data_IF_117047775363
#
_entry.id   IF_117047775363
#
_cell.length_a   1.000
_cell.length_b   1.000
_cell.length_c   1.000
_cell.angle_alpha   90.00
_cell.angle_beta   90.00
_cell.angle_gamma   90.00
#
_symmetry.space_group_name_H-M   'P 1'
#
loop_
_entity.id
_entity.type
_entity.pdbx_description
1 polymer ?
#
# COMPACT_ATOMS: atom_id res chain seq x y z
N UNK A 1 -12.86 -6.77 10.90
CA UNK A 1 -11.72 -5.54 10.33
C UNK A 1 -10.43 -6.17 10.06
N UNK A 2 -9.72 -6.93 11.00
CA UNK A 2 -8.56 -7.55 10.71
C UNK A 2 -8.53 -8.39 9.81
N UNK A 3 -9.66 -9.74 10.14
CA UNK A 3 -9.72 -10.41 8.92
C UNK A 3 -9.61 -10.29 7.60
N UNK A 4 -10.86 -9.28 7.42
CA UNK A 4 -10.21 -8.55 6.31
C UNK A 4 -9.41 -8.13 5.41
N UNK A 5 -8.46 -7.28 6.23
CA UNK A 5 -7.30 -7.03 6.22
C UNK A 5 -6.07 -8.04 5.89
N UNK A 6 -6.28 -9.18 6.43
CA UNK A 6 -5.16 -10.07 6.29
C UNK A 6 -5.57 -10.86 4.88
N UNK A 7 -7.23 -11.57 4.47
CA UNK A 7 -7.55 -11.92 3.40
C UNK A 7 -7.38 -10.74 2.04
N UNK A 8 -7.01 -9.15 2.14
CA UNK A 8 -6.77 -8.52 1.18
C UNK A 8 -5.02 -8.48 1.28
N UNK A 9 -4.35 -8.86 2.56
CA UNK A 9 -2.66 -8.95 2.01
C UNK A 9 -2.49 -10.24 1.17
N UNK A 10 -3.51 -11.47 2.09
CA UNK A 10 -3.52 -12.65 1.38
C UNK A 10 -3.67 -12.73 -0.11
N UNK A 11 -4.85 -11.48 -0.96
CA UNK A 11 -4.35 -12.06 -2.14
C UNK A 11 -3.57 -11.24 -2.98
N UNK A 12 -2.65 -10.51 -2.15
CA UNK A 12 -1.31 -9.97 -2.95
C UNK A 12 -0.51 -10.97 -3.26
N UNK A 13 -0.84 -12.09 -2.87
CA UNK A 13 -0.11 -12.95 -2.83
C UNK A 13 0.03 -14.29 -3.88
N UNK A 14 -1.05 -14.02 -4.31
CA UNK A 14 -1.99 -15.01 -5.25
C UNK A 14 -2.53 -14.38 -6.54
N UNK A 15 -1.93 -14.43 -7.72
CA UNK A 15 -2.67 -14.08 -8.47
C UNK A 15 -3.60 -14.43 -9.61
N UNK A 16 -5.55 -13.77 -8.78
CA UNK A 16 -6.29 -14.86 -9.44
C UNK A 16 -6.60 -13.52 -10.42
N UNK A 17 -7.32 -13.98 -11.60
CA UNK A 17 -7.50 -12.98 -12.63
C UNK A 17 -8.68 -12.01 -12.14
N UNK A 18 -9.63 -12.60 -11.30
CA UNK A 18 -11.08 -11.88 -10.79
C UNK A 18 -11.30 -11.84 -9.27
N UNK A 19 -11.30 -11.43 -8.72
CA UNK A 19 -12.14 -10.98 -7.01
C UNK A 19 -12.98 -12.36 -6.61
N UNK A 20 -14.09 -13.02 -7.73
CA UNK A 20 -14.83 -13.94 -7.44
C UNK A 20 -14.05 -14.64 -7.21
N UNK A 21 -12.85 -15.30 -8.01
CA UNK A 21 -12.15 -16.22 -7.72
C UNK A 21 -11.77 -17.23 -6.57
N UNK A 22 -11.30 -16.13 -6.07
CA UNK A 22 -10.70 -16.23 -4.99
C UNK A 22 -11.84 -17.10 -3.98
N UNK A 23 -13.34 -17.33 -4.34
CA UNK A 23 -14.11 -18.09 -3.74
C UNK A 23 -14.78 -18.99 -4.37
N UNK A 24 -14.01 -19.43 -5.44
CA UNK A 24 -14.48 -20.23 -6.62
C UNK A 24 -14.32 -21.69 -5.54
N UNK A 25 -15.10 -22.35 -6.05
CA UNK A 25 -15.65 -24.16 -5.87
C UNK A 25 -14.67 -25.22 -6.61
N UNK A 26 -14.69 -24.49 -7.48
CA UNK A 26 -13.66 -25.14 -8.73
C UNK A 26 -12.34 -25.52 -8.36
N UNK A 27 -11.93 -27.29 -8.65
CA UNK A 27 -10.76 -27.45 -8.27
C UNK A 27 -9.65 -27.24 -8.29
N UNK A 28 -9.62 -26.19 -9.85
CA UNK A 28 -8.04 -25.86 -9.98
C UNK A 28 -8.20 -24.37 -9.82
N UNK A 29 -9.03 -23.71 -9.13
CA UNK A 29 -9.14 -22.26 -8.76
C UNK A 29 -8.92 -22.52 -7.11
N UNK A 30 -9.65 -23.56 -6.21
CA UNK A 30 -10.26 -23.38 -5.01
C UNK A 30 -9.04 -22.96 -3.71
N UNK A 31 -9.52 -22.07 -3.20
CA UNK A 31 -8.57 -21.72 -2.02
C UNK A 31 -9.50 -21.56 -0.64
N UNK A 32 -9.70 -22.85 0.25
CA UNK A 32 -10.94 -23.29 1.02
C UNK A 32 -10.43 -21.61 2.01
N UNK A 33 -9.20 -21.29 2.50
CA UNK A 33 -9.09 -20.06 2.96
C UNK A 33 -10.03 -19.20 3.26
N UNK A 34 -10.27 -18.49 1.71
CA UNK A 34 -11.08 -17.32 1.81
C UNK A 34 -12.52 -17.37 2.15
N UNK A 35 -12.99 -18.38 1.84
CA UNK A 35 -14.66 -19.10 2.08
C UNK A 35 -14.76 -19.31 4.01
N UNK A 36 -13.39 -20.22 4.14
CA UNK A 36 -13.74 -20.36 5.68
C UNK A 36 -12.94 -18.87 6.57
N UNK A 37 -12.65 -17.92 6.26
CA UNK A 37 -12.38 -16.81 6.87
C UNK A 37 -14.19 -16.19 6.81
N UNK A 38 -14.00 -15.62 5.58
CA UNK A 38 -15.30 -14.58 5.28
C UNK A 38 -16.17 -14.90 4.02
N UNK A 39 -17.39 -14.81 4.05
CA UNK A 39 -17.89 -15.10 2.70
C UNK A 39 -17.69 -13.91 1.77
N UNK A 40 -17.80 -14.56 0.69
CA UNK A 40 -17.61 -13.31 -0.35
C UNK A 40 -18.48 -11.91 0.07
N UNK A 41 -19.78 -11.67 -0.32
CA UNK A 41 -20.56 -10.93 -0.23
C UNK A 41 -20.83 -10.41 0.95
N UNK A 42 -19.51 -10.42 2.12
CA UNK A 42 -19.34 -9.71 2.99
C UNK A 42 -18.00 -9.12 2.86
N UNK A 43 -16.89 -9.71 2.50
CA UNK A 43 -15.42 -9.19 1.82
C UNK A 43 -15.94 -7.90 0.76
N UNK A 44 -16.80 -8.08 -0.33
CA UNK A 44 -17.26 -7.12 -1.25
C UNK A 44 -17.92 -5.76 0.01
N UNK A 45 -19.29 -6.18 1.13
CA UNK A 45 -19.87 -4.99 1.41
C UNK A 45 -18.62 -4.31 1.99
N UNK A 46 -17.94 -5.16 3.07
CA UNK A 46 -17.30 -3.93 3.85
C UNK A 46 -15.67 -3.65 2.76
N UNK A 47 -15.16 -3.95 1.56
CA UNK A 47 -14.59 -3.01 0.73
C UNK A 47 -15.13 -1.88 0.21
N UNK A 48 -16.95 -2.18 -0.28
CA UNK A 48 -17.54 -1.05 -0.42
C UNK A 48 -17.86 -0.30 0.52
N UNK A 49 -18.09 -0.39 1.51
CA UNK A 49 -18.28 0.46 2.31
C UNK A 49 -17.09 1.10 3.55
N UNK A 50 -15.54 0.85 3.38
CA UNK A 50 -14.26 1.19 3.98
C UNK A 50 -13.89 2.53 3.13
N UNK A 51 -14.35 3.14 4.35
CA UNK A 51 -14.30 4.43 4.92
C UNK A 51 -13.43 5.06 5.80
N UNK A 52 -12.49 6.30 5.99
CA UNK A 52 -11.73 6.84 7.05
C UNK A 52 -11.86 8.48 7.61
N UNK A 53 -13.29 8.78 6.91
CA UNK A 53 -13.93 9.92 7.74
C UNK A 53 -15.23 10.17 7.70
N UNK A 54 -15.69 10.80 8.65
CA UNK A 54 -16.99 11.16 8.61
C UNK A 54 -17.41 12.37 7.86
N UNK A 55 -18.51 11.32 6.59
CA UNK A 55 -19.27 12.67 5.94
C UNK A 55 -20.52 13.30 6.11
N UNK A 56 -20.70 13.53 7.47
CA UNK A 56 -21.42 14.78 8.00
C UNK A 56 -20.90 15.55 8.34
N UNK A 57 -19.46 15.90 8.79
CA UNK A 57 -18.28 17.22 8.81
C UNK A 57 -18.46 17.87 7.52
N UNK A 58 -18.96 19.26 7.58
CA UNK A 58 -18.26 20.13 6.46
C UNK A 58 -16.87 19.77 5.79
N UNK A 59 -16.81 18.76 4.66
CA UNK A 59 -15.33 18.99 4.47
C UNK A 59 -15.16 20.07 3.82
N UNK A 60 -13.82 20.27 4.52
CA UNK A 60 -13.28 21.68 3.83
C UNK A 60 -12.49 21.41 2.11
N UNK A 61 -12.64 22.27 1.38
CA UNK A 61 -12.62 22.26 0.00
C UNK A 61 -11.96 21.34 -0.83
N UNK A 62 -10.55 20.83 0.47
CA UNK A 62 -9.78 19.91 0.17
C UNK A 62 -10.90 18.29 0.14
N UNK A 63 -10.16 17.59 -0.87
CA UNK A 63 -10.63 16.44 -1.22
C UNK A 63 -9.49 15.01 -0.23
N UNK A 64 -8.20 15.63 0.21
CA UNK A 64 -7.49 14.85 0.61
C UNK A 64 -7.95 14.73 2.71
N UNK A 65 -8.76 14.89 2.81
CA UNK A 65 -9.66 15.08 4.17
C UNK A 65 -10.14 14.02 4.47
N UNK A 66 -10.56 12.66 3.18
CA UNK A 66 -10.65 11.33 3.17
C UNK A 66 -10.06 10.84 3.79
N UNK A 67 -8.74 10.87 3.65
CA UNK A 67 -7.75 9.53 4.26
C UNK A 67 -6.49 10.71 5.51
N UNK A 68 -6.64 11.76 5.69
CA UNK A 68 -5.49 12.59 6.31
C UNK A 68 -5.55 12.31 7.96
N UNK A 69 -6.12 11.94 8.41
CA UNK A 69 -6.34 11.39 9.37
C UNK A 69 -5.27 10.05 9.77
N UNK A 70 -5.58 8.74 8.28
CA UNK A 70 -4.63 8.03 8.57
C UNK A 70 -3.62 8.01 8.39
N UNK A 71 -3.33 9.47 7.20
CA UNK A 71 -1.69 9.46 6.94
C UNK A 71 -1.01 10.27 7.53
N UNK A 72 -1.66 11.24 8.67
CA UNK A 72 -0.92 11.91 9.89
C UNK A 72 -0.54 10.60 10.92
N UNK A 73 -1.34 10.18 11.44
CA UNK A 73 -1.54 9.08 11.69
C UNK A 73 -0.09 8.18 12.13
N UNK A 74 -0.31 7.78 10.59
CA UNK A 74 1.26 6.41 9.96
C UNK A 74 2.65 7.80 9.96
N UNK A 75 2.45 9.04 9.64
CA UNK A 75 3.63 9.94 9.74
C UNK A 75 3.86 9.57 11.79
N UNK A 76 3.16 10.02 12.42
CA UNK A 76 3.37 10.27 13.79
C UNK A 76 4.28 8.82 14.08
N UNK A 77 3.40 7.73 14.15
CA UNK A 77 3.66 6.39 14.27
C UNK A 77 5.14 6.03 13.66
N UNK A 78 5.41 6.58 12.75
CA UNK A 78 6.95 6.04 11.93
C UNK A 78 8.05 6.77 12.42
N UNK A 79 7.87 8.12 12.28
CA UNK A 79 9.04 9.03 12.86
C UNK A 79 9.17 8.55 14.49
N UNK A 80 7.97 7.71 15.11
CA UNK A 80 8.39 7.51 16.63
C UNK A 80 8.81 6.46 16.84
N UNK A 81 8.66 5.37 15.95
CA UNK A 81 9.26 4.22 16.31
C UNK A 81 10.28 3.79 16.08
N UNK A 82 11.40 4.43 15.47
CA UNK A 82 12.26 4.29 15.17
C UNK A 82 13.57 5.50 15.11
N UNK A 83 14.65 5.14 15.51
CA UNK A 83 15.74 6.28 15.55
C UNK A 83 16.65 5.83 13.88
N UNK A 84 16.72 6.72 13.15
CA UNK A 84 17.92 6.37 12.21
C UNK A 84 18.77 6.22 12.34
N UNK A 85 19.94 5.46 11.40
CA UNK A 85 21.49 5.72 11.46
C UNK A 85 22.01 6.72 10.75
N UNK A 86 22.98 6.92 10.02
CA UNK A 86 23.95 7.65 9.39
C UNK A 86 23.35 8.05 7.91
N UNK A 87 22.88 7.11 7.31
CA UNK A 87 22.69 7.35 6.28
C UNK A 87 20.98 7.56 5.23
N UNK A 88 21.03 8.10 4.79
CA UNK A 88 19.43 8.35 4.51
C UNK A 88 18.69 8.05 2.56
N UNK A 89 18.18 7.64 1.91
CA UNK A 89 17.56 7.74 0.72
C UNK A 89 16.10 8.13 0.46
N UNK A 90 16.22 9.84 -0.08
CA UNK A 90 14.77 9.69 -0.64
C UNK A 90 14.21 9.82 -2.27
N UNK A 91 13.04 9.23 -2.52
CA UNK A 91 12.66 8.97 -3.40
C UNK A 91 11.23 9.24 -3.36
N UNK A 92 11.27 9.94 -5.23
CA UNK A 92 9.66 9.94 -5.37
C UNK A 92 9.14 8.73 -5.62
N UNK A 93 8.09 7.94 -4.92
CA UNK A 93 7.82 6.92 -5.61
C UNK A 93 5.84 7.74 -6.34
N UNK A 94 5.88 6.55 -6.81
CA UNK A 94 4.51 6.93 -7.72
C UNK A 94 3.51 5.99 -8.00
N UNK A 95 2.33 5.88 -7.27
CA UNK A 95 0.92 5.41 -6.92
C UNK A 95 0.25 5.42 -8.45
N UNK A 96 0.37 4.10 -9.26
CA UNK A 96 0.12 4.77 -10.15
C UNK A 96 -2.03 4.26 -10.06
N UNK A 97 -2.90 5.25 -10.46
CA UNK A 97 -3.97 5.03 -10.36
C UNK A 97 -4.52 6.08 -11.73
N UNK A 98 -5.80 5.11 -12.60
CA UNK A 98 -5.73 5.26 -13.95
C UNK A 98 -7.34 5.56 -14.02
N UNK A 99 -8.05 5.80 -12.51
CA UNK A 99 -9.26 7.01 -12.18
C UNK A 99 -9.16 8.39 -12.74
N UNK A 100 -10.78 8.59 -12.31
CA UNK A 100 -10.67 10.23 -12.61
C UNK A 100 -9.67 10.76 -11.09
N UNK A 101 -8.88 11.83 -10.82
CA UNK A 101 -8.80 12.14 -9.46
C UNK A 101 -7.96 13.47 -9.59
N UNK A 102 -8.19 14.52 -8.99
CA UNK A 102 -7.14 15.67 -8.68
C UNK A 102 -5.34 15.47 -8.52
N UNK A 103 -5.54 14.51 -7.78
CA UNK A 103 -3.88 14.49 -7.03
C UNK A 103 -3.54 13.37 -8.47
N UNK A 104 -4.04 13.39 -9.38
CA UNK A 104 -3.21 12.91 -10.47
C UNK A 104 -2.20 13.16 -11.68
N UNK A 105 -1.17 13.17 -11.00
CA UNK A 105 -0.10 13.78 -11.82
C UNK A 105 0.42 12.83 -13.31
N UNK A 106 0.66 13.74 -14.08
CA UNK A 106 1.13 12.90 -15.65
C UNK A 106 2.90 12.75 -15.26
N UNK A 107 3.26 11.66 -15.35
CA UNK A 107 4.44 11.11 -15.41
C UNK A 107 5.30 10.32 -16.47
N UNK A 108 5.81 11.13 -17.39
CA UNK A 108 5.98 10.75 -18.81
C UNK A 108 7.08 9.72 -18.75
N UNK A 109 7.89 9.65 -17.63
CA UNK A 109 8.66 8.71 -18.16
C UNK A 109 8.51 7.46 -17.09
N UNK A 110 7.44 7.52 -16.52
CA UNK A 110 6.86 6.07 -16.04
C UNK A 110 6.05 5.30 -17.19
N UNK A 111 5.82 3.36 -16.83
CA UNK A 111 5.29 2.92 -17.46
C UNK A 111 3.72 3.30 -17.68
N UNK A 112 3.02 4.02 -16.68
CA UNK A 112 2.12 4.29 -16.77
C UNK A 112 2.11 6.09 -16.08
N UNK A 113 1.71 6.35 -17.40
CA UNK A 113 1.91 8.01 -17.26
C UNK A 113 1.08 8.25 -15.77
N UNK A 114 0.26 8.06 -15.11
CA UNK A 114 -0.51 8.84 -14.57
C UNK A 114 -0.65 8.19 -12.89
N UNK A 115 -0.64 9.15 -12.39
CA UNK A 115 -0.85 8.52 -10.71
C UNK A 115 -0.62 9.62 -9.52
N UNK A 116 -0.70 9.14 -8.23
CA UNK A 116 -0.68 9.64 -7.43
C UNK A 116 0.86 10.20 -6.88
N UNK A 117 1.19 11.14 -6.84
CA UNK A 117 3.06 11.08 -6.65
C UNK A 117 2.88 11.21 -4.87
N UNK A 118 3.97 10.43 -4.49
CA UNK A 118 4.68 10.53 -3.25
C UNK A 118 6.20 10.49 -2.71
N UNK A 119 6.54 11.39 -2.04
CA UNK A 119 7.74 11.40 -1.80
C UNK A 119 8.05 10.26 -0.57
N UNK A 120 9.17 9.53 -0.41
CA UNK A 120 9.28 8.24 0.94
C UNK A 120 10.83 8.94 0.85
N UNK A 121 10.80 9.06 2.79
CA UNK A 121 12.25 9.54 3.36
C UNK A 121 12.68 8.24 4.13
N UNK A 122 13.70 7.14 3.76
CA UNK A 122 14.30 5.67 4.01
C UNK A 122 15.38 5.83 4.58
N UNK A 123 15.07 5.23 5.89
CA UNK A 123 16.72 4.50 6.42
C UNK A 123 17.41 3.56 5.46
N UNK A 124 18.63 3.89 5.10
CA UNK A 124 19.70 3.04 3.84
C UNK A 124 19.80 1.95 4.49
N UNK A 125 20.25 1.67 5.82
CA UNK A 125 21.11 0.46 6.30
C UNK A 125 19.82 -0.91 6.27
N UNK A 126 18.59 -0.40 6.94
CA UNK A 126 17.37 -1.87 7.37
C UNK A 126 16.41 -1.27 6.19
N UNK A 127 16.17 -0.41 5.37
CA UNK A 127 15.28 0.08 4.94
C UNK A 127 13.71 0.62 5.14
N UNK A 128 13.94 0.86 6.48
CA UNK A 128 12.76 1.79 7.33
C UNK A 128 12.21 2.77 6.54
N UNK A 129 10.98 3.25 6.29
CA UNK A 129 10.38 4.37 6.02
C UNK A 129 10.31 5.37 7.33
N UNK A 130 11.10 6.24 7.24
CA UNK A 130 11.04 7.43 7.79
C UNK A 130 10.06 8.27 8.02
N UNK A 131 9.66 9.15 6.92
CA UNK A 131 8.51 9.75 6.49
C UNK A 131 8.15 9.40 5.13
N UNK A 132 6.79 10.03 4.69
CA UNK A 132 6.62 10.39 3.73
C UNK A 132 5.50 11.58 3.18
N UNK A 133 5.85 12.15 2.27
CA UNK A 133 4.48 13.20 1.76
C UNK A 133 3.97 13.03 0.86
N UNK A 134 2.66 13.05 0.44
CA UNK A 134 1.58 12.63 -0.82
C UNK A 134 1.27 14.19 -1.56
N UNK A 135 2.05 13.95 -2.63
CA UNK A 135 1.51 15.46 -3.55
C UNK A 135 0.60 15.26 -4.34
N UNK A 136 0.00 17.01 -4.28
CA UNK A 136 -0.91 16.84 -5.13
C UNK A 136 -0.92 18.41 -6.00
N UNK A 137 -1.48 18.58 -7.28
CA UNK A 137 -1.33 19.63 -7.97
C UNK A 137 -2.05 20.87 -7.36
N UNK A 138 -3.49 20.30 -6.19
CA UNK A 138 -3.94 21.20 -5.86
C UNK A 138 -3.68 21.50 -3.87
N UNK A 139 -2.37 20.41 -3.59
CA UNK A 139 -2.45 20.40 -2.02
C UNK A 139 -1.02 20.23 -2.02
N UNK A 140 0.07 20.91 -1.59
CA UNK A 140 1.04 21.20 -0.95
C UNK A 140 0.28 20.76 0.08
N UNK A 141 0.75 19.52 0.60
CA UNK A 141 0.75 19.68 2.29
C UNK A 141 1.54 19.89 2.87
N UNK A 142 1.40 21.13 3.57
CA UNK A 142 1.76 22.34 4.89
C UNK A 142 3.68 22.31 4.23
N UNK A 143 3.84 23.19 3.43
CA UNK A 143 4.87 23.92 2.67
C UNK A 143 5.06 25.36 4.25
N UNK A 144 5.82 24.86 5.03
CA UNK A 144 5.53 26.19 6.33
C UNK A 144 5.98 27.34 5.71
N UNK A 145 7.20 26.83 4.46
CA UNK A 145 7.85 28.39 3.62
C UNK A 145 7.78 27.65 2.19
N UNK A 146 7.45 28.29 1.47
CA UNK A 146 7.59 28.43 -0.22
C UNK A 146 8.84 28.78 -0.83
N UNK A 147 9.80 28.39 -1.12
CA UNK A 147 10.97 28.98 -1.35
C UNK A 147 10.84 28.79 -3.04
N UNK A 148 11.67 29.73 -3.75
CA UNK A 148 11.32 30.31 -5.13
C UNK A 148 11.82 29.09 -5.89
N UNK A 149 12.73 28.30 -5.00
CA UNK A 149 13.60 26.73 -5.55
C UNK A 149 12.62 25.54 -6.08
N UNK A 150 10.97 26.08 -6.20
CA UNK A 150 9.99 24.75 -6.82
C UNK A 150 9.64 24.10 -5.60
N UNK A 151 8.50 23.09 -6.12
CA UNK A 151 7.46 22.37 -5.34
C UNK A 151 8.27 21.34 -5.03
N UNK A 152 8.73 20.55 -5.57
CA UNK A 152 9.32 19.11 -5.33
C UNK A 152 10.63 19.59 -4.20
N UNK A 153 11.34 20.38 -4.35
CA UNK A 153 12.60 20.93 -3.70
C UNK A 153 12.03 21.28 -2.24
N UNK A 154 11.11 22.22 -2.42
CA UNK A 154 10.51 22.20 -0.98
C UNK A 154 9.89 21.53 -0.09
N UNK A 155 9.23 20.38 -1.05
CA UNK A 155 8.64 18.81 -0.36
C UNK A 155 10.19 17.82 0.68
N UNK A 156 10.93 17.95 -0.32
CA UNK A 156 12.36 17.57 0.61
C UNK A 156 12.63 18.00 1.43
N UNK A 157 12.79 19.16 1.49
CA UNK A 157 13.80 19.98 2.07
C UNK A 157 12.37 19.93 3.26
N UNK A 158 11.07 20.03 3.46
CA UNK A 158 10.36 19.50 4.79
C UNK A 158 9.74 17.98 5.42
N UNK A 159 10.46 17.51 4.61
CA UNK A 159 10.51 15.87 5.20
C UNK A 159 11.91 15.61 5.60
N UNK A 160 12.74 16.85 5.20
CA UNK A 160 13.99 15.88 5.69
C UNK A 160 14.17 17.11 7.49
N UNK A 161 13.51 18.40 7.54
CA UNK A 161 13.78 18.75 8.29
C UNK A 161 14.07 18.66 9.88
N UNK A 162 13.40 17.03 10.01
CA UNK A 162 13.39 16.51 11.54
C UNK A 162 15.11 15.82 11.92
N UNK A 163 15.43 16.23 10.76
CA UNK A 163 16.49 15.06 10.27
C UNK A 163 18.26 16.17 10.23
N UNK A 164 17.97 17.75 9.86
CA UNK A 164 18.71 18.65 9.34
C UNK A 164 19.40 18.47 10.82
N UNK A 165 21.11 19.37 10.43
CA UNK A 165 21.75 19.48 11.49
C UNK A 165 22.47 18.79 12.37
N UNK A 166 22.06 16.96 11.69
CA UNK A 166 22.41 16.10 12.66
C UNK A 166 23.77 14.99 12.32
N UNK A 167 24.38 15.89 11.09
CA UNK A 167 25.28 14.79 10.29
C UNK A 167 25.07 13.24 9.47
N UNK A 168 23.66 13.44 9.29
CA UNK A 168 23.12 12.88 8.38
C UNK A 168 23.59 12.82 6.86
N UNK A 169 24.07 11.67 6.47
CA UNK A 169 24.01 11.60 4.56
C UNK A 169 22.90 11.16 3.90
N UNK A 170 22.59 12.19 2.79
CA UNK A 170 21.38 11.96 2.43
C UNK A 170 21.25 11.78 0.71
N UNK A 171 20.71 10.66 0.35
CA UNK A 171 21.00 10.26 -1.03
C UNK A 171 19.55 10.18 -2.02
N UNK A 172 20.12 11.62 -2.79
CA UNK A 172 19.01 12.31 -3.70
C UNK A 172 18.67 12.16 -5.03
N UNK A 173 17.72 11.50 -5.87
CA UNK A 173 17.34 11.23 -7.24
C UNK A 173 17.86 12.31 -7.94
N UNK A 174 17.81 12.04 -9.51
CA UNK A 174 18.50 12.78 -10.23
C UNK A 174 17.15 13.84 -10.29
N UNK A 175 15.67 13.10 -10.97
CA UNK A 175 14.68 14.33 -11.06
C UNK A 175 14.74 15.04 -9.80
N UNK A 176 14.86 15.49 -8.54
CA UNK A 176 14.89 16.36 -7.14
C UNK A 176 16.38 16.85 -7.22
N UNK A 177 17.43 17.03 -8.22
CA UNK A 177 18.34 17.38 -8.18
C UNK A 177 18.89 18.87 -8.52
N UNK A 178 18.62 20.20 -8.15
CA UNK A 178 19.08 21.10 -8.64
C UNK A 178 20.17 21.59 -7.46
N UNK A 179 21.09 22.12 -7.97
CA UNK A 179 22.33 22.72 -7.58
C UNK A 179 21.75 23.85 -5.98
N UNK A 180 20.64 24.47 -6.18
CA UNK A 180 19.96 25.20 -5.19
C UNK A 180 19.78 24.59 -3.71
N UNK A 181 19.44 23.20 -4.56
CA UNK A 181 19.17 22.52 -3.01
C UNK A 181 19.96 21.74 -2.33
N UNK A 182 21.04 21.51 -3.23
CA UNK A 182 22.42 21.22 -2.50
C UNK A 182 22.75 22.31 -1.56
N UNK A 183 23.20 23.41 -2.10
CA UNK A 183 23.86 24.21 -1.08
C UNK A 183 22.39 24.50 -0.09
N UNK A 184 21.40 24.77 -0.52
CA UNK A 184 20.31 24.96 0.75
C UNK A 184 20.49 23.63 1.62
N UNK A 185 20.83 22.66 1.24
CA UNK A 185 20.84 21.43 2.28
C UNK A 185 22.01 21.10 3.06
N UNK A 186 23.19 21.69 2.41
CA UNK A 186 24.82 22.13 2.92
C UNK A 186 24.78 22.95 4.37
N UNK A 187 23.86 24.41 3.88
CA UNK A 187 23.50 25.57 4.64
C UNK A 187 23.19 24.98 5.91
N UNK A 188 22.01 24.04 5.81
CA UNK A 188 21.27 23.48 6.73
C UNK A 188 22.44 22.38 7.31
N UNK A 189 23.13 22.03 7.54
CA UNK A 189 24.14 21.18 8.36
C UNK A 189 24.01 19.72 7.65
N UNK A 190 23.47 19.86 6.46
CA UNK A 190 23.35 18.11 5.78
C UNK A 190 24.34 17.84 5.58
N UNK A 191 25.07 16.49 5.20
CA UNK A 191 25.95 15.75 3.97
C UNK A 191 24.90 15.44 2.95
N UNK A 192 24.75 15.69 1.80
CA UNK A 192 24.27 15.34 0.71
C UNK A 192 24.88 14.93 -0.30
N UNK A 193 24.42 13.82 -1.00
CA UNK A 193 24.76 12.92 -2.13
C UNK A 193 23.86 12.95 -3.52
N UNK A 194 24.05 13.14 -4.48
CA UNK A 194 23.17 12.77 -5.77
C UNK A 194 23.78 12.72 -6.91
N UNK A 195 23.37 12.03 -7.74
CA UNK A 195 24.25 11.78 -9.52
C UNK A 195 23.05 12.54 -10.63
N UNK A 196 23.93 13.26 -11.00
CA UNK A 196 23.61 14.24 -12.01
C UNK A 196 22.37 15.17 -11.92
N UNK A 197 23.44 16.65 -11.92
CA UNK A 197 22.40 17.59 -12.69
C UNK A 197 22.83 17.69 -14.78
N UNK A 198 21.83 18.36 -14.84
CA UNK A 198 21.66 18.64 -16.44
C UNK A 198 22.92 19.25 -16.92
N UNK A 199 23.23 18.86 -17.84
CA UNK A 199 24.20 19.15 -19.10
C UNK A 199 25.05 20.58 -18.84
N UNK A 200 24.06 21.87 -18.33
CA UNK A 200 24.34 22.96 -18.58
C UNK A 200 24.34 24.14 -17.96
N UNK A 201 24.72 23.52 -16.52
CA UNK A 201 26.02 24.62 -14.99
C UNK A 201 26.73 24.28 -15.24
N UNK A 202 27.31 23.41 -16.02
CA UNK A 202 28.75 22.65 -15.53
C UNK A 202 30.11 23.04 -16.75
N UNK A 203 29.60 23.99 -17.57
CA UNK A 203 30.24 24.29 -18.91
C UNK A 203 31.68 24.76 -18.63
N UNK A 204 32.07 24.54 -17.33
CA UNK A 204 33.88 25.02 -17.10
C UNK A 204 34.63 23.49 -17.40
N UNK A 205 34.16 22.30 -17.26
CA UNK A 205 34.46 21.34 -17.74
C UNK A 205 34.44 19.91 -19.16
N UNK A 206 35.12 21.20 -19.71
CA UNK A 206 34.88 20.67 -21.55
C UNK A 206 36.29 19.53 -21.72
N UNK A 207 36.92 18.99 -20.58
CA UNK A 207 37.72 17.98 -21.29
C UNK A 207 37.52 16.34 -21.37
N UNK A 208 37.31 15.75 -22.87
CA UNK A 208 36.81 14.38 -22.82
C UNK A 208 37.78 13.26 -21.48
N UNK A 209 37.30 12.85 -21.20
CA UNK A 209 37.75 12.11 -19.79
C UNK A 209 37.73 10.74 -20.77
N UNK A 210 39.23 10.24 -20.76
CA UNK A 210 39.44 8.69 -21.52
C UNK A 210 38.83 7.43 -20.17
N UNK A 211 38.72 6.66 -21.08
CA UNK A 211 37.73 5.50 -20.07
C UNK A 211 38.45 5.13 -19.18
N UNK A 212 37.76 5.20 -17.34
CA UNK A 212 38.68 4.94 -16.30
C UNK A 212 39.10 6.73 -15.39
N UNK A 213 39.04 7.56 -16.28
CA UNK A 213 39.47 8.54 -15.66
C UNK A 213 38.20 9.18 -14.67
N UNK A 214 38.68 9.72 -13.70
CA UNK A 214 37.98 10.57 -12.48
C UNK A 214 38.46 12.46 -12.87
N UNK A 215 37.73 13.02 -12.84
CA UNK A 215 37.76 14.09 -12.75
C UNK A 215 37.02 14.96 -11.27
N UNK A 216 37.71 15.63 -10.17
CA UNK A 216 37.17 16.31 -9.18
C UNK A 216 37.49 17.77 -9.34
N UNK A 217 35.96 18.35 -9.19
CA UNK A 217 36.46 19.49 -9.13
C UNK A 217 35.79 20.67 -8.08
N UNK A 218 36.79 20.46 -7.42
CA UNK A 218 36.44 21.78 -6.20
C UNK A 218 36.99 23.22 -6.43
N UNK A 219 35.29 24.25 -6.89
CA UNK A 219 35.86 25.39 -7.25
C UNK A 219 35.24 26.38 -5.90
N UNK A 220 34.03 25.48 -5.11
CA UNK A 220 33.72 26.12 -3.77
C UNK A 220 32.96 24.42 -3.90
N UNK A 221 31.95 24.50 -2.33
CA UNK A 221 30.64 23.53 -1.71
C UNK A 221 29.88 23.43 -3.23
N UNK A 222 29.28 22.62 -4.17
CA UNK A 222 28.91 21.49 -3.63
C UNK A 222 30.55 21.16 -4.16
N UNK A 223 31.51 19.74 -4.15
CA UNK A 223 32.38 19.02 -4.79
C UNK A 223 31.21 18.08 -6.29
N UNK A 224 31.84 18.75 -7.50
CA UNK A 224 31.62 17.55 -8.87
C UNK A 224 32.39 16.62 -9.15
N UNK A 225 31.94 15.36 -9.50
CA UNK A 225 32.85 14.39 -9.57
C UNK A 225 32.53 14.23 -10.93
N UNK A 226 32.89 13.50 -11.92
CA UNK A 226 33.32 13.32 -12.91
C UNK A 226 34.05 11.85 -13.74
N UNK A 227 33.14 10.90 -13.69
CA UNK A 227 33.50 9.36 -14.02
C UNK A 227 33.31 8.97 -15.83
N UNK A 228 33.87 8.51 -16.08
CA UNK A 228 33.27 8.02 -17.73
C UNK A 228 34.05 6.41 -17.81
N UNK A 229 32.97 5.69 -17.83
CA UNK A 229 33.11 4.05 -17.62
C UNK A 229 32.35 3.58 -18.98
N UNK A 230 31.24 3.98 -19.87
CA UNK A 230 31.00 3.85 -21.09
C UNK A 230 30.36 5.19 -21.38
N UNK A 231 29.51 5.79 -20.41
CA UNK A 231 29.12 7.23 -20.84
C UNK A 231 29.76 8.04 -19.13
N UNK A 232 29.68 9.54 -19.71
CA UNK A 232 30.24 9.79 -18.67
C UNK A 232 28.87 10.15 -17.51
N UNK A 233 29.06 9.66 -16.21
CA UNK A 233 28.33 9.77 -15.15
C UNK A 233 28.97 11.09 -14.14
N UNK A 234 28.12 12.00 -13.91
CA UNK A 234 28.22 13.39 -12.92
C UNK A 234 27.82 12.89 -11.89
N UNK A 235 28.23 13.61 -10.50
CA UNK A 235 28.08 13.36 -9.41
C UNK A 235 27.90 14.55 -8.83
N UNK A 236 27.57 15.20 -7.28
CA UNK A 236 27.57 15.74 -6.50
C UNK A 236 27.47 15.42 -5.41
N UNK A 237 28.41 15.98 -4.71
CA UNK A 237 28.38 16.10 -3.14
C UNK A 237 29.20 16.94 -2.41
N UNK A 238 28.43 17.26 -1.13
CA UNK A 238 28.65 17.93 0.04
C UNK A 238 30.24 17.79 0.65
N UNK A 239 30.28 16.66 0.76
CA UNK A 239 31.49 15.84 1.71
C UNK A 239 32.43 15.93 0.56
N UNK A 240 33.34 16.90 1.63
CA UNK A 240 34.70 17.48 1.48
C UNK A 240 35.64 16.32 1.51
N UNK A 241 36.51 15.93 0.55
CA UNK A 241 37.29 15.20 0.51
C UNK A 241 38.26 16.67 0.31
N UNK A 242 39.51 16.64 1.61
CA UNK A 242 40.64 16.91 1.69
C UNK A 242 41.13 18.23 0.56
N UNK A 243 41.09 19.51 1.46
CA UNK A 243 40.78 20.57 0.57
C UNK A 243 42.30 20.88 0.12
N UNK A 244 42.03 20.67 -1.29
CA UNK A 244 43.33 20.78 -2.51
C UNK A 244 42.21 21.04 -3.71
N UNK A 245 42.05 22.88 -3.97
CA UNK A 245 41.06 23.16 -4.54
C UNK A 245 42.09 22.62 -6.17
N UNK A 246 41.20 22.33 -6.81
CA UNK A 246 42.01 22.24 -8.16
C UNK A 246 40.97 21.08 -8.88
N UNK A 247 41.61 20.54 -10.67
CA UNK A 247 41.12 19.70 -11.40
C UNK A 247 42.45 18.81 -10.75
N UNK A 248 41.46 17.50 -10.35
CA UNK A 248 42.50 16.22 -9.99
C UNK A 248 42.11 15.42 -11.19
N UNK A 249 42.81 15.10 -12.19
CA UNK A 249 42.55 14.00 -12.72
C UNK A 249 43.35 12.81 -12.02
N UNK A 250 42.39 11.56 -11.87
CA UNK A 250 43.46 10.70 -11.08
C UNK A 250 43.15 9.34 -11.94
N UNK A 251 43.56 8.71 -12.68
CA UNK A 251 44.07 7.35 -13.37
C UNK A 251 43.96 6.38 -12.27
N UNK A 252 43.12 6.26 -12.21
CA UNK A 252 42.81 4.82 -11.21
C UNK A 252 43.60 3.40 -11.87
N UNK A 253 44.37 2.68 -10.86
CA UNK A 253 45.45 2.04 -11.48
C UNK A 253 44.94 0.08 -11.40
N UNK A 254 43.17 0.55 -11.18
CA UNK A 254 42.72 -0.45 -11.50
C UNK A 254 41.19 -0.96 -11.53
N UNK A 255 40.63 -1.39 -11.66
CA UNK A 255 38.84 -1.44 -12.34
C UNK A 255 38.24 -1.29 -11.51
N UNK A 256 38.55 -0.60 -10.34
CA UNK A 256 37.42 -0.54 -8.69
C UNK A 256 36.70 0.78 -9.13
N UNK A 257 35.55 0.98 -9.08
CA UNK A 257 34.74 2.38 -9.13
C UNK A 257 34.76 2.91 -7.52
N UNK A 258 35.01 4.41 -8.18
CA UNK A 258 34.90 4.73 -6.91
C UNK A 258 34.30 4.67 -5.23
N UNK A 259 34.39 4.81 -4.60
CA UNK A 259 33.68 4.27 -3.37
C UNK A 259 32.34 5.37 -2.85
N UNK A 260 32.20 6.85 -3.30
CA UNK A 260 31.43 7.32 -3.80
C UNK A 260 29.99 7.20 -4.75
N UNK A 261 30.45 6.45 -6.22
CA UNK A 261 29.94 5.52 -7.02
C UNK A 261 29.53 4.49 -6.91
N UNK A 262 30.01 3.84 -6.05
CA UNK A 262 29.28 2.20 -5.37
C UNK A 262 28.52 2.29 -4.63
N UNK A 263 28.51 3.61 -3.36
CA UNK A 263 27.65 3.86 -2.08
C UNK A 263 26.36 4.54 -2.82
N UNK A 264 26.14 5.50 -3.89
CA UNK A 264 25.29 5.88 -5.10
C UNK A 264 24.62 4.79 -5.54
N UNK A 265 25.13 3.99 -5.83
CA UNK A 265 24.83 2.91 -6.98
C UNK A 265 23.85 1.66 -5.99
N UNK A 266 24.25 1.84 -5.34
CA UNK A 266 23.76 0.26 -4.27
C UNK A 266 22.16 1.34 -3.23
N UNK A 267 22.19 2.66 -3.42
CA UNK A 267 21.06 3.33 -2.55
C UNK A 267 20.23 3.12 -3.97
N UNK A 268 20.17 3.84 -5.42
CA UNK A 268 19.10 3.12 -6.30
C UNK A 268 19.06 1.84 -6.50
N UNK A 269 19.86 0.90 -6.35
CA UNK A 269 19.63 -0.50 -5.84
C UNK A 269 18.66 -0.85 -4.82
N UNK A 270 18.78 -0.14 -3.55
CA UNK A 270 17.82 -0.34 -2.29
C UNK A 270 16.44 0.27 -2.89
N UNK A 271 16.83 1.38 -3.93
CA UNK A 271 15.17 2.20 -4.18
C UNK A 271 14.42 0.95 -5.13
N UNK A 272 15.05 1.11 -5.82
CA UNK A 272 14.08 -0.24 -7.14
C UNK A 272 13.81 -0.76 -6.73
N UNK A 273 14.20 -2.12 -5.37
CA UNK A 273 14.13 -2.87 -4.83
C UNK A 273 12.52 -2.66 -4.28
N UNK A 274 12.56 -1.37 -3.29
CA UNK A 274 11.49 -1.08 -2.46
C UNK A 274 10.47 -0.97 -3.60
N UNK A 275 10.49 -0.17 -4.79
CA UNK A 275 9.27 -0.01 -5.57
C UNK A 275 9.30 -1.51 -6.04
N UNK A 276 9.76 -1.89 -5.97
CA UNK A 276 9.65 -3.52 -7.22
C UNK A 276 8.76 -4.38 -5.94
N UNK A 277 9.09 -4.07 -4.62
CA UNK A 277 8.58 -4.97 -3.64
C UNK A 277 7.13 -4.27 -3.47
N UNK A 278 6.99 -3.35 -3.41
CA UNK A 278 5.31 -2.64 -3.07
C UNK A 278 4.96 -2.74 -4.44
N UNK A 279 5.27 -2.48 -5.79
CA UNK A 279 4.39 -2.89 -6.98
C UNK A 279 4.07 -4.48 -7.26
N UNK A 280 4.91 -5.14 -6.88
CA UNK A 280 4.30 -6.83 -6.71
C UNK A 280 3.49 -7.18 -5.27
N UNK A 281 3.30 -6.11 -4.31
CA UNK A 281 1.96 -6.31 -3.38
C UNK A 281 0.93 -5.59 -3.94
N UNK A 282 0.60 -4.98 -5.41
CA UNK A 282 0.04 -3.99 -5.90
C UNK A 282 -1.46 -4.86 -6.58
N UNK A 283 -1.91 -5.45 -5.62
CA UNK A 283 -3.60 -6.08 -6.89
C UNK A 283 -4.82 -5.05 -7.05
N UNK A 284 -5.05 -4.09 -6.05
CA UNK A 284 -6.21 -3.23 -6.33
C UNK A 284 -6.06 -2.26 -6.95
N UNK A 285 -5.98 -2.65 -8.44
CA UNK A 285 -5.93 -1.80 -9.78
C UNK A 285 -7.28 -1.05 -10.71
N UNK A 286 -7.80 -2.23 -10.04
CA UNK A 286 -9.18 -1.57 -11.19
C UNK A 286 -10.36 -0.97 -10.37
N UNK A 287 -11.37 -0.08 -10.59
CA UNK A 287 -12.56 0.18 -9.80
C UNK A 287 -12.69 0.52 -8.68
N UNK A 288 -11.71 1.03 -7.55
CA UNK A 288 -11.19 1.39 -6.38
C UNK A 288 -11.41 2.68 -6.31
N UNK A 289 -12.35 3.26 -4.87
CA UNK A 289 -12.00 4.82 -4.75
C UNK A 289 -10.19 5.09 -4.49
N UNK A 290 -10.12 6.46 -4.90
CA UNK A 290 -8.16 6.59 -4.51
C UNK A 290 -8.08 6.55 -3.27
N UNK A 291 -8.75 7.02 -2.16
CA UNK A 291 -8.33 6.83 -0.95
C UNK A 291 -8.25 5.54 -0.30
N UNK A 292 -8.76 4.80 -0.67
CA UNK A 292 -8.58 3.04 -0.41
C UNK A 292 -7.53 2.49 -1.28
N UNK A 293 -6.90 3.02 -2.45
CA UNK A 293 -6.05 2.24 -2.91
C UNK A 293 -4.52 2.86 -2.59
N UNK A 294 -4.83 4.31 -1.95
CA UNK A 294 -3.50 5.20 -1.21
C UNK A 294 -3.50 3.93 0.18
N UNK A 295 -4.84 4.23 1.17
CA UNK A 295 -4.81 3.12 2.26
C UNK A 295 -3.96 1.75 2.34
N UNK A 296 -4.59 1.14 1.06
CA UNK A 296 -3.57 0.01 0.82
C UNK A 296 -1.96 -0.15 0.60
N UNK A 297 -1.34 0.87 -0.30
CA UNK A 297 0.03 1.22 -0.13
C UNK A 297 -0.17 1.76 1.07
N UNK A 298 -0.20 2.59 1.59
CA UNK A 298 0.27 3.04 3.41
C UNK A 298 0.56 1.52 4.39
N UNK A 299 -0.73 0.60 4.47
CA UNK A 299 -0.63 -0.22 4.89
C UNK A 299 0.69 -1.97 4.58
N UNK A 300 1.15 -1.19 3.25
CA UNK A 300 2.10 -2.24 2.87
C UNK A 300 3.42 -1.39 2.81
N UNK A 301 3.25 -0.21 3.30
CA UNK A 301 4.86 0.47 3.99
C UNK A 301 4.52 0.11 5.37
N UNK A 302 3.87 -0.59 5.59
CA UNK A 302 3.45 -0.30 7.45
C UNK A 302 4.11 -1.94 7.54
N UNK A 303 3.65 -2.65 6.64
CA UNK A 303 4.40 -3.85 7.11
C UNK A 303 5.71 -3.96 6.48
N UNK A 304 5.95 -3.01 5.67
CA UNK A 304 7.91 -2.93 5.33
C UNK A 304 8.48 -2.40 6.86
N UNK A 305 7.75 -1.63 7.75
CA UNK A 305 8.68 -0.77 8.22
C UNK A 305 8.30 -1.75 9.71
N UNK A 306 7.00 -2.65 9.74
CA UNK A 306 7.53 -3.96 11.09
C UNK A 306 8.20 -4.51 11.14
N UNK A 307 8.50 -5.39 9.38
CA UNK A 307 9.54 -5.87 8.80
C UNK A 307 10.82 -5.49 9.50
N UNK A 308 11.10 -4.09 8.88
CA UNK A 308 12.44 -3.58 9.32
C UNK A 308 12.81 -3.41 10.81
N UNK A 309 11.88 -2.92 11.68
CA UNK A 309 11.73 -2.96 13.07
C UNK A 309 12.02 -4.44 13.61
N UNK A 310 11.78 -5.60 12.92
CA UNK A 310 11.68 -6.90 13.58
C UNK A 310 12.92 -7.30 13.28
N UNK A 311 13.35 -6.88 12.37
CA UNK A 311 14.82 -6.88 11.31
C UNK A 311 15.84 -6.73 13.12
N UNK A 312 16.08 -5.67 13.12
CA UNK A 312 16.88 -4.81 13.91
C UNK A 312 16.58 -5.35 15.12
N UNK A 313 15.61 -5.62 15.86
CA UNK A 313 14.84 -6.39 17.33
C UNK A 313 15.90 -7.46 17.72
N UNK A 314 15.79 -8.41 16.61
CA UNK A 314 15.68 -9.96 16.50
C UNK A 314 16.88 -10.36 15.74
N UNK A 315 17.64 -9.63 15.16
CA UNK A 315 18.69 -9.83 14.03
C UNK A 315 18.76 -10.82 12.55
N UNK A 316 17.39 -11.15 13.33
CA UNK A 316 16.48 -12.30 12.39
C UNK A 316 16.08 -11.77 10.75
N UNK A 317 16.85 -12.22 9.39
CA UNK A 317 16.00 -11.51 8.49
C UNK A 317 15.37 -12.04 7.51
N UNK A 318 14.08 -12.23 7.58
CA UNK A 318 13.07 -12.20 6.91
C UNK A 318 12.52 -12.11 5.49
N UNK A 319 12.16 -12.82 4.47
CA UNK A 319 12.15 -12.24 3.12
C UNK A 319 10.96 -11.66 3.07
N UNK A 320 10.43 -10.84 2.69
CA UNK A 320 9.34 -9.86 3.11
C UNK A 320 8.43 -11.15 2.50
N UNK A 321 7.98 -11.60 1.58
CA UNK A 321 6.99 -12.66 1.73
C UNK A 321 6.54 -13.46 2.61
N UNK A 322 7.76 -14.31 3.34
CA UNK A 322 7.81 -14.97 4.68
C UNK A 322 7.38 -14.28 5.85
N UNK A 323 7.33 -12.87 6.07
CA UNK A 323 6.82 -12.41 7.46
C UNK A 323 6.00 -11.46 6.88
N UNK A 324 5.27 -11.45 6.22
CA UNK A 324 3.55 -11.67 5.12
C UNK A 324 3.12 -12.49 5.86
N UNK A 325 2.94 -13.78 4.90
CA UNK A 325 2.73 -14.88 5.38
C UNK A 325 2.56 -15.27 6.74
N UNK A 326 3.55 -14.83 7.76
CA UNK A 326 3.90 -15.22 9.33
C UNK A 326 2.36 -14.44 9.75
N UNK A 327 2.55 -12.95 9.52
CA UNK A 327 1.66 -11.82 9.69
C UNK A 327 0.40 -12.04 9.42
N UNK A 328 0.24 -12.82 8.91
CA UNK A 328 -1.22 -13.00 7.80
C UNK A 328 -2.07 -14.20 8.98
N UNK A 329 -0.81 -15.29 8.82
CA UNK A 329 -1.20 -16.53 9.52
C UNK A 329 -1.49 -15.78 11.18
N UNK A 330 -0.38 -15.24 11.73
CA UNK A 330 -1.21 -14.92 13.21
C UNK A 330 -2.36 -13.85 13.20
N UNK A 331 -2.75 -12.91 12.37
CA UNK A 331 -3.94 -12.22 12.47
C UNK A 331 -5.18 -12.85 12.29
N UNK A 332 -4.76 -14.04 10.97
CA UNK A 332 -6.08 -14.81 10.98
C UNK A 332 -6.65 -15.75 12.26
N UNK A 333 -5.68 -16.29 12.87
CA UNK A 333 -5.62 -16.91 14.58
C UNK A 333 -6.04 -16.18 15.23
N UNK A 334 -5.71 -14.77 15.07
CA UNK A 334 -5.89 -14.01 16.86
C UNK A 334 -7.57 -13.51 16.67
N UNK A 335 -7.82 -13.15 14.91
CA UNK A 335 -8.86 -12.47 14.49
C UNK A 335 -10.16 -13.40 13.53
N UNK A 336 -9.56 -14.66 13.65
CA UNK A 336 -10.85 -15.20 13.32
C UNK A 336 -11.66 -15.22 14.06
N UNK A 337 -12.70 -15.02 14.05
CA UNK A 337 -13.73 -15.06 14.92
C UNK A 337 -13.82 -16.52 15.24
N UNK A 338 -13.14 -17.04 16.39
CA UNK A 338 -13.74 -18.25 16.71
C UNK A 338 -14.86 -18.24 17.38
N UNK A 339 -15.68 -18.74 15.95
CA UNK A 339 -17.06 -18.97 15.83
C UNK A 339 -17.16 -19.87 17.16
N UNK A 340 -17.58 -19.01 18.20
CA UNK A 340 -18.07 -20.26 19.47
C UNK A 340 -18.98 -21.13 18.39
N UNK A 341 -18.70 -22.58 18.80
CA UNK A 341 -19.08 -23.36 18.06
C UNK A 341 -19.40 -23.13 16.12
N UNK A 342 -19.04 -24.05 15.73
CA UNK A 342 -19.46 -24.38 14.67
C UNK A 342 -20.32 -25.74 15.19
N UNK A 343 -21.77 -25.13 15.86
CA UNK A 343 -22.51 -25.99 15.81
C UNK A 343 -22.89 -25.54 14.05
N UNK A 344 -22.95 -26.78 13.72
CA UNK A 344 -23.52 -26.59 12.46
C UNK A 344 -25.12 -26.59 12.46
N UNK A 345 -24.94 -25.30 12.26
CA UNK A 345 -26.27 -24.57 12.31
C UNK A 345 -27.70 -25.37 11.46
N UNK A 346 -28.09 -26.61 12.49
CA UNK A 346 -28.94 -27.37 11.87
C UNK A 346 -30.19 -26.50 11.70
N UNK A 347 -30.78 -26.57 10.93
CA UNK A 347 -31.32 -25.36 9.91
C UNK A 347 -32.62 -25.45 11.13
N UNK A 348 -33.42 -23.74 11.35
CA UNK A 348 -33.94 -23.85 12.47
C UNK A 348 -35.19 -24.88 12.50
N UNK A 349 -35.86 -25.30 11.02
CA UNK A 349 -36.73 -25.79 10.76
C UNK A 349 -36.70 -27.43 11.59
N UNK A 350 -35.17 -27.85 11.61
CA UNK A 350 -35.14 -29.18 11.76
C UNK A 350 -34.69 -29.30 13.17
N UNK A 351 -34.24 -28.25 14.29
CA UNK A 351 -34.13 -28.08 15.76
C UNK A 351 -35.22 -28.04 16.38
N UNK A 352 -35.92 -26.61 16.47
CA UNK A 352 -36.61 -26.70 17.01
C UNK A 352 -38.17 -27.09 17.09
N UNK A 353 -39.04 -26.92 18.10
CA UNK A 353 -40.37 -27.47 18.15
C UNK A 353 -41.78 -26.57 17.10
N UNK A 354 -41.95 -27.50 16.23
CA UNK A 354 -42.68 -26.55 15.14
C UNK A 354 -44.06 -27.21 15.41
N UNK A 355 -44.98 -26.20 15.70
CA UNK A 355 -46.40 -26.63 15.77
C UNK A 355 -47.06 -26.43 14.24
N UNK A 356 -48.64 -26.91 14.26
CA UNK A 356 -49.48 -26.72 13.13
C UNK A 356 -50.02 -25.66 13.19
N UNK A 357 -50.41 -24.61 12.40
CA UNK A 357 -51.42 -23.15 12.55
C UNK A 357 -51.83 -23.25 11.43
N UNK A 358 -53.15 -22.50 11.73
CA UNK A 358 -53.62 -22.38 10.62
C UNK A 358 -53.17 -21.44 9.76
N UNK A 359 -53.28 -21.17 8.44
CA UNK A 359 -52.89 -19.81 7.71
C UNK A 359 -53.93 -18.78 8.03
N UNK A 360 -53.57 -18.13 8.18
CA UNK A 360 -53.76 -16.50 8.24
C UNK A 360 -53.74 -15.36 6.97
N UNK A 361 -54.19 -15.26 6.05
CA UNK A 361 -53.87 -13.73 4.73
C UNK A 361 -54.11 -13.01 5.75
N UNK A 362 -52.73 -12.06 5.68
CA UNK A 362 -52.65 -10.72 5.88
C UNK A 362 -53.41 -9.68 4.63
N UNK A 363 -53.57 -10.42 3.26
CA UNK A 363 -53.96 -9.08 2.24
C UNK A 363 -55.41 -9.93 1.80
N UNK A 364 -55.93 -10.47 2.46
CA UNK A 364 -57.15 -11.40 1.63
C UNK A 364 -58.26 -11.91 3.27
N UNK A 365 -59.41 -10.87 3.11
CA UNK A 365 -60.59 -11.26 4.03
C UNK A 365 -60.97 -12.39 3.91
N UNK A 366 -60.65 -13.32 3.26
CA UNK A 366 -61.51 -14.78 2.77
C UNK A 366 -61.46 -15.95 4.19
N UNK A 367 -62.81 -16.39 4.46
CA UNK A 367 -62.88 -17.09 5.57
C UNK A 367 -62.12 -18.27 5.64
N UNK A 368 -61.52 -18.87 4.44
CA UNK A 368 -60.38 -20.28 4.92
C UNK A 368 -59.64 -20.03 3.45
N UNK A 369 -58.52 -18.75 3.75
CA UNK A 369 -57.56 -18.85 3.49
C UNK A 369 -56.39 -19.62 3.04
N UNK A 370 -55.96 -19.69 1.91
CA UNK A 370 -55.07 -21.34 1.41
C UNK A 370 -53.85 -20.56 1.25
N UNK A 371 -52.93 -21.33 1.13
CA UNK A 371 -51.25 -21.07 0.66
C UNK A 371 -50.62 -22.50 0.09
N UNK A 372 -49.77 -22.11 -0.58
CA UNK A 372 -49.28 -23.64 -1.74
C UNK A 372 -48.54 -24.13 -0.87
N UNK A 373 -48.31 -25.75 -0.95
CA UNK A 373 -47.58 -26.74 0.24
C UNK A 373 -45.89 -26.74 -1.11
N UNK A 374 -44.90 -25.95 0.10
CA UNK A 374 -43.69 -25.79 -0.52
C UNK A 374 -42.78 -27.01 -0.83
N UNK A 375 -43.23 -28.30 -0.04
CA UNK A 375 -42.91 -29.96 -0.48
C UNK A 375 -43.30 -30.12 -1.72
N UNK A 376 -44.91 -30.13 -1.93
CA UNK A 376 -45.48 -30.90 -2.75
C UNK A 376 -44.88 -30.06 -4.14
N UNK A 377 -44.64 -28.66 -3.81
CA UNK A 377 -44.43 -28.08 -5.06
C UNK A 377 -42.67 -28.10 -5.33
N UNK A 378 -42.33 -28.69 -4.75
CA UNK A 378 -40.66 -29.20 -4.79
C UNK A 378 -40.93 -31.00 -5.99
N UNK A 379 -41.75 -31.51 -5.41
CA UNK A 379 -41.95 -32.41 -6.25
C UNK A 379 -43.10 -32.49 -7.20
N UNK A 380 -42.86 -31.32 -8.33
CA UNK A 380 -43.37 -31.21 -9.64
C UNK A 380 -45.11 -31.13 -8.72
N UNK A 381 -45.75 -31.33 -7.64
CA UNK A 381 -47.06 -31.46 -7.28
C UNK A 381 -47.61 -30.18 -6.79
N UNK A 382 -48.90 -29.88 -7.38
CA UNK A 382 -49.36 -28.40 -6.84
C UNK A 382 -50.48 -28.96 -5.60
N UNK A 383 -50.34 -28.55 -4.86
CA UNK A 383 -51.35 -28.69 -3.38
C UNK A 383 -51.33 -27.37 -2.89
N UNK A 384 -52.77 -27.02 -1.99
CA UNK A 384 -52.65 -25.83 -1.57
C UNK A 384 -53.58 -26.72 -0.13
N UNK A 385 -52.96 -26.00 0.95
CA UNK A 385 -53.26 -26.49 2.32
C UNK A 385 -53.75 -24.89 2.97
N UNK A 386 -54.65 -25.48 4.06
CA UNK A 386 -54.60 -23.99 4.90
C UNK A 386 -53.78 -23.97 6.50
N UNK A 387 -52.93 -25.16 6.33
CA UNK A 387 -52.02 -25.58 7.27
C UNK A 387 -50.31 -24.65 6.87
N UNK A 388 -49.64 -24.23 7.76
CA UNK A 388 -48.59 -23.62 7.96
C UNK A 388 -47.77 -23.45 8.98
N UNK A 389 -46.75 -23.84 8.81
CA UNK A 389 -45.64 -23.37 10.17
C UNK A 389 -45.59 -22.04 10.29
N UNK A 390 -45.87 -21.23 11.65
CA UNK A 390 -45.90 -20.41 12.18
C UNK A 390 -44.26 -19.67 12.11
N UNK A 391 -43.57 -20.65 12.67
CA UNK A 391 -42.45 -20.47 12.83
C UNK A 391 -41.53 -20.17 11.55
N UNK A 392 -41.80 -21.35 10.63
CA UNK A 392 -41.01 -20.98 9.15
C UNK A 392 -41.96 -20.43 8.11
N UNK A 393 -42.91 -19.83 8.15
CA UNK A 393 -43.40 -18.79 7.57
C UNK A 393 -44.39 -19.98 5.98
N UNK A 394 -44.26 -21.16 6.19
CA UNK A 394 -44.22 -21.85 4.99
C UNK A 394 -45.64 -22.79 5.20
N UNK A 395 -46.44 -22.95 4.28
CA UNK A 395 -47.62 -23.84 3.57
C UNK A 395 -47.08 -25.03 3.50
N UNK A 396 -47.55 -26.31 4.74
CA UNK A 396 -47.51 -27.52 4.44
C UNK A 396 -48.54 -28.04 4.60
N UNK A 397 -48.73 -29.81 3.71
CA UNK A 397 -49.92 -29.87 3.77
C UNK A 397 -49.75 -31.09 5.58
N UNK A 398 -50.85 -31.27 6.21
CA UNK A 398 -50.56 -32.21 7.54
C UNK A 398 -49.57 -33.29 7.66
N UNK A 399 -50.03 -33.85 6.56
CA UNK A 399 -49.21 -35.34 6.77
C UNK A 399 -48.53 -35.66 4.80
N UNK A 400 -47.60 -35.83 4.72
CA UNK A 400 -46.28 -36.06 5.59
C UNK A 400 -45.47 -34.59 5.31
N UNK A 401 -45.76 -33.94 5.05
CA UNK A 401 -45.50 -32.83 4.39
C UNK A 401 -44.74 -31.94 5.61
N UNK A 402 -45.52 -31.85 6.70
CA UNK A 402 -45.35 -31.45 8.15
C UNK A 402 -44.16 -31.53 8.46
N UNK A 403 -44.27 -33.01 8.47
CA UNK A 403 -42.88 -33.99 9.49
C UNK A 403 -41.56 -34.44 8.30
N UNK A 404 -41.90 -34.25 7.19
CA UNK A 404 -40.89 -34.27 5.83
C UNK A 404 -39.71 -33.01 5.99
N UNK A 405 -40.29 -31.44 5.91
CA UNK A 405 -40.22 -30.30 6.30
C UNK A 405 -39.15 -30.01 7.45
N UNK A 406 -39.53 -30.80 8.48
CA UNK A 406 -39.17 -30.44 9.76
C UNK A 406 -38.27 -31.69 10.41
N UNK A 407 -38.22 -32.53 9.63
CA UNK A 407 -36.82 -33.66 10.05
C UNK A 407 -36.18 -34.23 9.13
N UNK A 408 -36.21 -33.49 7.65
CA UNK A 408 -35.21 -34.24 6.71
C UNK A 408 -34.57 -33.33 6.14
N UNK A 409 -33.34 -32.92 6.11
CA UNK A 409 -32.41 -32.15 5.34
C UNK A 409 -32.63 -32.53 3.77
N UNK A 410 -32.63 -32.93 3.04
CA UNK A 410 -33.70 -33.30 1.61
C UNK A 410 -35.03 -34.05 1.62
N UNK A 411 -36.23 -33.11 1.76
CA UNK A 411 -37.37 -33.59 1.20
C UNK A 411 -38.01 -33.22 0.17
#
# INVERSE_FOLDING_TARGET
>A
MYSFLALTMLMSRMKNMSFVEFWSKDSLLSTSVFGDVMAKDRYLLLLRMLHFCDNSQPGSEDRFFKIQYIVQRLQECFRSAFHPFQKFYCEGNTLIYKGRLFLKQYLPSKKSNFGIKMFILCDWDNGYVLDFVVCSESFNVALWERSDQGNDSDTVISLLRPYLEKGHTIFIDNWHSSPDLFLCLYHKAANVRSIEMSRTDISAMAEKLKRKEIQFTSSNIPLSLKWHERSALWMLSTLSMDQSGGIINQALESDVKPNLIVDYSNSMCAIEKLGLTLSSTEYMRKSIKWYKILFFHLLDLSILNARALHKVLTGKNFTIAKFELTLIREMLDKYKERNRSEEKTLLPRLVERHFLSLYVSERSKKKNPVTRCIVCSKHNNRRETRYWCFKCRVGLCVVPCFEMYHTREDY
#
